data_IF_063769882827
#
_entry.id   IF_063769882827
#
_cell.length_a   1.000
_cell.length_b   1.000
_cell.length_c   1.000
_cell.angle_alpha   90.00
_cell.angle_beta   90.00
_cell.angle_gamma   90.00
#
_symmetry.space_group_name_H-M   'P 1'
#
loop_
_entity.id
_entity.type
_entity.pdbx_description
1 polymer ?
#
# COMPACT_ATOMS: atom_id res chain seq x y z
N UNK A 1 -24.49 -22.11 -2.86
CA UNK A 1 -23.26 -22.86 -2.61
C UNK A 1 -23.75 -24.21 -1.43
N UNK A 2 -23.52 -25.28 -1.47
CA UNK A 2 -23.74 -25.78 -0.85
C UNK A 2 -22.74 -26.31 0.12
N UNK A 3 -22.90 -25.98 1.43
CA UNK A 3 -21.88 -26.18 2.04
C UNK A 3 -22.83 -27.53 2.88
N UNK A 4 -22.39 -28.97 2.82
CA UNK A 4 -22.94 -29.98 3.21
C UNK A 4 -22.35 -30.10 4.51
N UNK A 5 -23.90 -29.61 5.42
CA UNK A 5 -23.55 -30.29 6.89
C UNK A 5 -23.97 -31.80 6.80
N UNK A 6 -22.75 -32.52 6.90
CA UNK A 6 -22.83 -34.06 7.27
C UNK A 6 -24.13 -34.19 8.79
N UNK A 7 -24.06 -35.47 8.65
CA UNK A 7 -24.81 -35.66 9.74
C UNK A 7 -23.80 -35.55 11.30
N UNK A 8 -23.83 -34.77 12.37
CA UNK A 8 -23.30 -34.77 13.16
C UNK A 8 -22.04 -33.95 13.25
N UNK A 9 -22.34 -32.96 11.91
CA UNK A 9 -21.00 -31.96 11.68
C UNK A 9 -21.66 -30.23 12.05
N UNK A 10 -20.58 -29.93 13.24
CA UNK A 10 -21.05 -28.26 13.42
C UNK A 10 -21.32 -27.45 12.03
N UNK A 11 -21.58 -26.15 12.17
CA UNK A 11 -21.90 -25.26 11.16
C UNK A 11 -20.40 -24.43 10.92
N UNK A 12 -19.26 -24.97 11.85
CA UNK A 12 -18.08 -24.24 12.24
C UNK A 12 -17.16 -24.71 10.71
N UNK A 13 -17.50 -26.02 9.92
CA UNK A 13 -16.56 -26.55 9.09
C UNK A 13 -17.16 -25.50 7.91
N UNK A 14 -16.27 -24.54 7.51
CA UNK A 14 -16.31 -23.74 6.22
C UNK A 14 -16.09 -24.32 4.92
N UNK A 15 -17.32 -23.49 3.89
CA UNK A 15 -16.71 -24.05 2.64
C UNK A 15 -15.77 -23.31 1.89
N UNK A 16 -14.59 -23.48 1.47
CA UNK A 16 -13.52 -23.01 1.07
C UNK A 16 -14.17 -22.11 -0.61
N UNK A 17 -14.71 -23.22 -0.83
CA UNK A 17 -15.10 -22.35 -2.26
C UNK A 17 -16.41 -21.15 -1.73
N UNK A 18 -17.36 -21.29 -1.14
CA UNK A 18 -17.87 -20.28 -0.66
C UNK A 18 -17.30 -19.35 -0.08
N UNK A 19 -16.12 -19.68 0.55
CA UNK A 19 -15.56 -18.25 1.22
C UNK A 19 -14.60 -17.71 0.05
N UNK A 20 -13.91 -18.12 -0.68
CA UNK A 20 -13.40 -17.71 -1.96
C UNK A 20 -14.14 -16.82 -2.76
N UNK A 21 -15.36 -17.11 -2.99
CA UNK A 21 -16.56 -16.33 -3.76
C UNK A 21 -17.33 -15.21 -2.47
N UNK A 22 -17.29 -15.29 -1.65
CA UNK A 22 -17.53 -14.51 -0.68
C UNK A 22 -16.75 -12.81 -0.72
N UNK A 23 -15.26 -13.47 -0.70
CA UNK A 23 -14.83 -12.21 -0.70
C UNK A 23 -13.14 -12.36 -1.74
N UNK A 24 -13.24 -10.96 -2.63
CA UNK A 24 -12.10 -10.71 -3.18
C UNK A 24 -11.38 -9.51 -3.27
N UNK A 25 -10.38 -9.89 -3.22
CA UNK A 25 -9.23 -8.51 -3.26
C UNK A 25 -8.44 -8.52 -4.48
N UNK A 26 -8.49 -7.62 -5.45
CA UNK A 26 -7.62 -7.33 -6.69
C UNK A 26 -6.65 -6.03 -5.92
N UNK A 27 -5.43 -6.11 -5.99
CA UNK A 27 -4.51 -4.88 -5.68
C UNK A 27 -3.59 -4.63 -6.76
N UNK A 28 -3.23 -3.71 -7.61
CA UNK A 28 -2.47 -3.34 -8.13
C UNK A 28 -1.62 -1.99 -7.49
N UNK A 29 -0.38 -2.47 -7.87
CA UNK A 29 0.35 -1.25 -7.42
C UNK A 29 1.43 -1.06 -8.45
N UNK A 30 1.75 0.51 -8.49
CA UNK A 30 2.52 0.79 -9.39
C UNK A 30 3.84 1.47 -8.43
N UNK A 31 5.11 1.52 -9.00
CA UNK A 31 6.46 2.04 -8.38
C UNK A 31 7.00 2.41 -9.23
N UNK A 32 7.86 3.45 -8.77
CA UNK A 32 8.63 4.29 -9.67
C UNK A 32 9.95 4.09 -8.82
N UNK A 33 11.22 3.83 -8.98
CA UNK A 33 12.32 3.95 -7.81
C UNK A 33 13.54 4.73 -8.75
N UNK A 34 14.37 6.24 -8.70
CA UNK A 34 14.67 6.41 -9.77
C UNK A 34 16.03 7.56 -8.53
N UNK A 35 16.92 7.22 -9.12
CA UNK A 35 18.14 8.35 -8.05
C UNK A 35 19.54 8.39 -9.27
N UNK A 36 20.14 9.97 -9.04
CA UNK A 36 20.67 10.72 -9.57
C UNK A 36 22.03 10.86 -8.84
N UNK A 37 23.08 11.27 -9.52
CA UNK A 37 24.04 11.46 -8.46
C UNK A 37 25.04 12.09 -9.34
N UNK A 38 25.85 13.46 -9.01
CA UNK A 38 26.68 14.17 -9.60
C UNK A 38 28.13 14.43 -8.52
N UNK A 39 29.38 13.91 -9.46
CA UNK A 39 30.41 13.96 -8.60
C UNK A 39 31.40 15.11 -9.76
N UNK A 40 31.61 16.22 -9.02
CA UNK A 40 32.30 17.14 -8.77
C UNK A 40 33.88 17.20 -8.66
N UNK A 41 34.81 17.45 -9.30
CA UNK A 41 36.37 18.34 -8.65
C UNK A 41 36.30 19.57 -9.23
N UNK A 42 35.59 20.62 -8.51
CA UNK A 42 36.07 21.87 -8.96
C UNK A 42 37.41 22.42 -8.83
N UNK A 43 38.10 21.90 -7.67
CA UNK A 43 39.76 22.05 -7.30
C UNK A 43 40.03 20.88 -6.91
N UNK A 44 41.86 20.86 -7.11
CA UNK A 44 42.59 19.72 -7.29
C UNK A 44 42.37 19.79 -5.41
N UNK A 45 41.91 18.50 -5.04
CA UNK A 45 42.14 18.12 -3.74
C UNK A 45 40.50 18.14 -2.81
N UNK A 46 40.14 18.53 -3.90
CA UNK A 46 38.04 19.21 -3.55
C UNK A 46 36.80 18.04 -4.40
N UNK A 47 36.27 17.46 -3.59
CA UNK A 47 35.63 16.38 -4.08
C UNK A 47 34.43 16.92 -3.76
N UNK A 48 33.38 17.23 -4.43
CA UNK A 48 31.63 17.35 -4.20
C UNK A 48 30.75 16.43 -4.70
N UNK A 49 29.91 15.83 -3.99
CA UNK A 49 29.36 14.35 -4.43
C UNK A 49 27.65 15.12 -4.05
N UNK A 50 26.74 14.90 -5.26
CA UNK A 50 25.36 15.19 -4.56
C UNK A 50 24.69 14.10 -5.73
N UNK A 51 23.83 13.54 -4.69
CA UNK A 51 22.50 11.98 -5.19
C UNK A 51 21.36 12.77 -4.59
N UNK A 52 20.47 12.81 -5.32
CA UNK A 52 18.92 12.28 -5.79
C UNK A 52 18.43 11.28 -5.84
N UNK A 53 17.38 11.12 -4.63
CA UNK A 53 16.87 9.49 -5.24
C UNK A 53 15.51 10.32 -4.98
N UNK A 54 14.46 9.39 -5.30
CA UNK A 54 13.09 9.62 -5.70
C UNK A 54 12.40 7.97 -5.52
N UNK A 55 11.49 7.82 -4.80
CA UNK A 55 10.54 6.21 -4.58
C UNK A 55 9.34 6.94 -4.66
N UNK A 56 8.89 6.24 -5.94
CA UNK A 56 7.28 6.85 -5.75
C UNK A 56 6.46 5.46 -5.85
N UNK A 57 5.08 5.70 -5.12
CA UNK A 57 4.43 4.30 -5.50
C UNK A 57 2.91 5.01 -5.73
N UNK A 58 2.05 4.14 -6.04
CA UNK A 58 0.30 4.29 -6.19
C UNK A 58 -0.25 2.53 -6.07
N UNK A 59 -1.10 2.60 -5.37
CA UNK A 59 -1.61 1.14 -5.07
C UNK A 59 -3.04 1.19 -4.97
N UNK A 60 -3.57 0.85 -5.68
CA UNK A 60 -5.29 0.37 -6.07
C UNK A 60 -5.44 -0.51 -5.18
N UNK A 61 -6.61 -0.28 -4.34
CA UNK A 61 -7.11 -1.84 -3.72
C UNK A 61 -8.73 -1.87 -3.85
N UNK A 62 -9.29 -2.73 -4.45
CA UNK A 62 -10.53 -3.30 -4.73
C UNK A 62 -10.65 -4.73 -4.11
N UNK A 63 -12.01 -4.57 -3.06
CA UNK A 63 -12.57 -5.60 -2.66
C UNK A 63 -13.79 -5.37 -2.69
N UNK A 64 -13.72 -6.90 -2.74
CA UNK A 64 -15.91 -7.19 -2.91
C UNK A 64 -15.99 -8.59 -2.03
N UNK A 65 -17.27 -8.03 -1.41
CA UNK A 65 -17.12 -8.84 -0.56
C UNK A 65 -18.73 -8.98 -0.81
N UNK A 66 -19.02 -10.60 -1.45
CA UNK A 66 -20.60 -10.92 -1.78
C UNK A 66 -20.97 -11.68 -0.52
N UNK A 67 -22.62 -11.71 -0.77
CA UNK A 67 -23.47 -12.57 0.28
C UNK A 67 -23.58 -13.96 -0.59
N UNK A 68 -23.15 -14.70 0.37
CA UNK A 68 -23.38 -16.29 0.28
C UNK A 68 -24.29 -17.22 1.14
N UNK A 69 -25.49 -17.89 0.59
CA UNK A 69 -25.83 -18.89 1.21
C UNK A 69 -25.53 -20.09 1.26
N UNK A 70 -25.35 -20.64 2.48
CA UNK A 70 -24.73 -22.29 2.75
C UNK A 70 -26.19 -22.62 3.12
N UNK A 71 -26.60 -24.09 1.98
CA UNK A 71 -27.68 -24.75 2.42
C UNK A 71 -27.37 -25.69 3.10
N UNK A 72 -28.58 -25.95 3.85
CA UNK A 72 -28.58 -27.64 4.56
C UNK A 72 -29.36 -28.49 3.61
N UNK A 73 -29.05 -29.39 2.90
CA UNK A 73 -29.29 -30.16 2.04
C UNK A 73 -30.40 -31.32 2.96
N UNK A 74 -30.17 -31.40 4.04
CA UNK A 74 -31.43 -32.42 4.16
C UNK A 74 -32.88 -31.84 5.11
N UNK A 75 -32.78 -30.55 5.21
CA UNK A 75 -33.70 -29.74 5.57
C UNK A 75 -34.54 -28.71 4.31
N UNK A 76 -33.45 -28.77 3.41
CA UNK A 76 -33.43 -28.12 2.12
C UNK A 76 -34.11 -26.47 2.43
N UNK A 77 -33.11 -26.18 3.62
CA UNK A 77 -32.96 -25.04 3.93
C UNK A 77 -31.66 -23.96 3.79
N UNK A 78 -31.74 -22.49 4.43
CA UNK A 78 -30.68 -21.79 4.45
C UNK A 78 -29.72 -22.20 5.52
N UNK A 79 -28.75 -22.62 6.21
CA UNK A 79 -28.52 -23.14 6.97
C UNK A 79 -27.66 -21.61 7.94
N UNK A 80 -26.87 -20.92 7.08
CA UNK A 80 -26.18 -19.87 7.24
C UNK A 80 -26.17 -19.15 6.22
N UNK A 81 -26.20 -17.85 6.26
CA UNK A 81 -25.64 -16.73 5.32
C UNK A 81 -24.40 -15.97 5.78
N UNK A 82 -23.37 -15.95 4.71
CA UNK A 82 -22.28 -15.38 5.29
C UNK A 82 -21.83 -14.14 3.61
N UNK A 83 -21.08 -12.98 4.40
CA UNK A 83 -21.14 -12.65 5.78
C UNK A 83 -22.30 -12.06 6.10
N UNK A 84 -22.58 -12.06 7.42
CA UNK A 84 -23.94 -11.33 7.91
C UNK A 84 -23.73 -10.14 7.94
N UNK A 85 -22.87 -9.50 7.74
CA UNK A 85 -23.11 -7.57 7.43
C UNK A 85 -23.32 -7.28 6.08
N UNK A 86 -23.76 -8.36 4.95
CA UNK A 86 -24.21 -8.06 3.52
C UNK A 86 -23.20 -8.25 2.81
N UNK A 87 -23.42 -7.77 1.75
CA UNK A 87 -22.59 -6.92 0.71
C UNK A 87 -21.76 -6.15 0.57
N UNK A 88 -20.67 -5.55 0.27
CA UNK A 88 -19.42 -4.40 0.61
C UNK A 88 -18.62 -4.68 -0.57
N UNK A 89 -18.93 -3.38 -1.39
CA UNK A 89 -17.68 -3.13 -2.56
C UNK A 89 -16.79 -1.77 -1.99
N UNK A 90 -15.68 -2.26 -1.69
CA UNK A 90 -14.87 -1.16 -1.45
C UNK A 90 -13.80 -1.01 -2.62
N UNK A 91 -13.05 0.33 -2.19
CA UNK A 91 -11.91 0.52 -3.28
C UNK A 91 -11.34 1.56 -2.32
N UNK A 92 -9.95 1.05 -2.26
CA UNK A 92 -9.04 2.30 -1.52
C UNK A 92 -7.67 2.60 -2.23
N UNK A 93 -7.07 3.91 -2.07
CA UNK A 93 -5.91 4.42 -2.75
C UNK A 93 -4.74 4.51 -2.07
N UNK A 94 -3.96 3.80 -2.18
CA UNK A 94 -2.51 3.95 -1.60
C UNK A 94 -1.70 4.92 -2.08
N UNK A 95 -1.05 5.81 -2.08
CA UNK A 95 -0.18 6.67 -2.76
C UNK A 95 1.12 7.37 -1.83
N UNK A 96 1.99 7.56 -2.01
CA UNK A 96 3.01 8.10 -1.46
C UNK A 96 4.41 8.50 -2.33
N UNK A 97 5.32 9.23 -1.74
CA UNK A 97 7.16 9.35 -2.09
C UNK A 97 7.83 9.76 -1.09
N UNK A 98 9.06 8.99 -1.41
CA UNK A 98 10.26 9.01 -0.67
C UNK A 98 10.96 9.84 -1.08
N UNK A 99 11.74 10.82 -0.69
CA UNK A 99 12.76 11.52 -1.47
C UNK A 99 14.30 11.31 -0.62
N UNK A 100 15.41 11.19 -1.07
CA UNK A 100 16.71 11.45 -0.20
C UNK A 100 17.31 12.48 -1.37
N UNK A 101 17.67 13.54 -0.56
CA UNK A 101 18.99 14.50 -1.00
C UNK A 101 20.16 14.09 -0.11
N UNK A 102 21.26 14.00 -0.78
CA UNK A 102 22.59 14.49 -0.07
C UNK A 102 23.35 15.13 -0.55
N UNK A 103 24.07 15.56 -0.03
CA UNK A 103 25.22 16.48 -0.34
C UNK A 103 26.24 16.14 0.25
N UNK A 104 28.25 16.06 0.03
CA UNK A 104 28.99 15.26 0.18
C UNK A 104 30.36 16.21 0.14
N UNK A 105 30.86 17.20 0.72
CA UNK A 105 32.09 17.60 0.26
C UNK A 105 33.38 16.77 1.10
N UNK A 106 34.35 16.38 -0.19
CA UNK A 106 35.56 15.39 0.70
C UNK A 106 36.55 16.84 0.32
N UNK A 107 37.39 17.01 1.01
CA UNK A 107 38.70 17.94 0.99
C UNK A 107 39.99 16.85 1.82
N UNK A 108 41.00 16.78 0.63
CA UNK A 108 42.02 15.68 0.77
C UNK A 108 43.02 15.99 -0.03
N UNK A 109 44.25 16.32 1.05
CA UNK A 109 45.41 17.15 0.47
C UNK A 109 46.68 16.25 1.71
N UNK A 110 47.69 16.24 0.86
CA UNK A 110 49.17 15.85 1.18
C UNK A 110 50.21 17.19 1.70
N UNK A 111 50.14 17.89 2.52
CA UNK A 111 50.36 18.68 3.59
C UNK A 111 52.22 18.62 3.06
N UNK A 112 52.82 17.81 3.56
CA UNK A 112 54.07 17.09 3.88
C UNK A 112 53.79 16.13 3.67
N UNK A 113 55.36 15.77 3.01
CA UNK A 113 55.81 14.12 2.96
C UNK A 113 55.24 13.15 3.84
N UNK A 114 54.40 12.39 3.63
CA UNK A 114 53.52 11.77 4.68
C UNK A 114 52.55 12.06 5.56
N UNK A 115 52.48 13.19 5.34
CA UNK A 115 51.38 14.11 6.39
C UNK A 115 49.80 14.20 5.19
N UNK A 116 48.91 13.82 5.40
CA UNK A 116 47.51 13.71 4.61
C UNK A 116 46.57 14.37 5.57
N UNK A 117 46.17 15.31 5.17
CA UNK A 117 44.80 15.31 6.09
C UNK A 117 43.40 15.11 5.66
N UNK A 118 42.74 14.54 5.70
CA UNK A 118 41.20 14.41 4.87
C UNK A 118 40.11 15.39 5.52
N UNK A 119 39.12 15.90 5.45
CA UNK A 119 37.76 16.91 6.02
C UNK A 119 36.81 16.41 4.83
N UNK A 120 36.12 15.70 5.63
CA UNK A 120 34.61 15.62 5.31
C UNK A 120 33.40 16.30 5.64
N UNK A 121 32.21 17.16 4.92
CA UNK A 121 30.98 17.26 5.41
C UNK A 121 29.89 16.87 4.51
N UNK A 122 28.83 16.35 5.50
CA UNK A 122 27.97 15.24 4.79
C UNK A 122 26.93 16.26 5.46
N UNK A 123 25.58 16.54 4.45
CA UNK A 123 24.22 17.33 4.38
C UNK A 123 23.43 15.69 3.50
N UNK A 124 22.21 15.72 4.79
CA UNK A 124 21.17 14.85 4.09
C UNK A 124 19.94 15.37 4.69
N UNK A 125 18.97 15.52 3.35
CA UNK A 125 17.73 15.62 3.93
C UNK A 125 16.68 14.48 3.56
N UNK A 126 16.17 13.99 4.03
CA UNK A 126 14.98 12.97 3.89
C UNK A 126 13.42 13.51 3.77
N UNK A 127 12.57 13.11 2.94
CA UNK A 127 11.24 13.69 2.94
C UNK A 127 10.28 12.20 2.68
N UNK A 128 9.05 12.48 3.19
CA UNK A 128 8.40 10.94 3.49
C UNK A 128 7.29 11.91 3.17
N UNK A 129 6.39 11.36 2.47
CA UNK A 129 4.63 12.05 2.53
C UNK A 129 3.57 10.03 1.69
N UNK A 130 2.79 10.28 2.20
CA UNK A 130 1.58 9.17 2.22
C UNK A 130 0.45 9.64 2.31
N UNK A 131 -0.24 9.54 1.55
CA UNK A 131 -2.00 9.09 1.61
C UNK A 131 -2.82 8.47 0.87
N UNK A 132 -3.64 8.01 1.91
CA UNK A 132 -4.78 7.51 2.10
C UNK A 132 -5.74 7.57 1.90
N UNK A 133 -6.86 6.99 0.46
CA UNK A 133 -8.07 7.00 0.46
C UNK A 133 -8.70 6.20 0.21
N UNK A 134 -10.25 5.83 0.96
CA UNK A 134 -10.83 4.85 0.59
C UNK A 134 -12.20 5.00 0.61
N UNK A 135 -13.10 4.16 -0.25
CA UNK A 135 -14.54 4.33 -0.42
C UNK A 135 -15.20 3.04 -0.39
N UNK A 136 -16.19 3.28 0.52
CA UNK A 136 -17.34 1.71 0.72
C UNK A 136 -18.33 1.98 0.40
N UNK A 137 -19.62 1.22 0.05
CA UNK A 137 -20.60 1.17 0.04
C UNK A 137 -21.47 -0.43 -0.04
N UNK A 138 -22.69 -0.38 0.24
CA UNK A 138 -23.46 -1.57 0.85
C UNK A 138 -24.36 -1.68 0.15
N UNK A 139 -25.16 -3.36 -0.39
CA UNK A 139 -26.33 -3.44 -0.97
C UNK A 139 -26.22 -2.52 -2.85
N UNK A 140 -25.39 -3.49 -3.66
CA UNK A 140 -25.21 -3.54 -5.01
C UNK A 140 -26.40 -4.28 -5.07
N UNK A 141 -27.31 -3.76 -6.50
CA UNK A 141 -28.27 -3.99 -7.55
C UNK A 141 -28.24 -5.80 -7.47
N UNK A 142 -26.69 -6.30 -7.85
CA UNK A 142 -26.52 -7.29 -8.29
C UNK A 142 -24.94 -7.81 -8.06
N UNK A 143 -24.71 -8.96 -7.72
CA UNK A 143 -23.31 -9.32 -7.10
C UNK A 143 -22.62 -9.70 -8.21
N UNK A 144 -22.74 -9.06 -9.59
CA UNK A 144 -22.14 -9.39 -10.77
C UNK A 144 -21.55 -7.64 -11.17
N UNK A 145 -22.36 -6.94 -10.58
CA UNK A 145 -21.78 -5.45 -10.55
C UNK A 145 -20.47 -5.14 -9.95
N UNK A 146 -19.81 -4.80 -10.01
CA UNK A 146 -18.52 -4.75 -9.49
C UNK A 146 -17.79 -2.82 -9.00
N UNK A 147 -19.00 -1.88 -9.48
CA UNK A 147 -18.56 -0.46 -9.10
C UNK A 147 -19.59 0.05 -8.37
N UNK A 148 -18.81 0.19 -7.64
CA UNK A 148 -19.08 1.52 -6.21
C UNK A 148 -20.50 2.37 -6.61
N UNK A 149 -20.98 2.77 -7.95
CA UNK A 149 -22.03 3.35 -8.33
C UNK A 149 -23.48 2.66 -8.53
N UNK A 150 -22.76 1.18 -8.37
CA UNK A 150 -24.04 0.06 -8.51
C UNK A 150 -24.35 -0.25 -7.23
N UNK A 151 -23.78 0.19 -6.70
CA UNK A 151 -24.44 0.45 -4.95
C UNK A 151 -25.46 1.28 -4.15
N UNK A 152 -25.40 0.87 -2.91
CA UNK A 152 -26.35 2.12 -2.29
C UNK A 152 -25.43 3.05 -1.91
N UNK A 153 -26.23 4.52 -1.71
CA UNK A 153 -25.61 5.57 -2.12
C UNK A 153 -26.06 5.94 -0.13
N UNK A 154 -27.05 5.35 -0.04
CA UNK A 154 -27.49 5.35 1.36
C UNK A 154 -26.54 4.78 2.64
N UNK A 155 -26.22 3.39 1.96
CA UNK A 155 -24.99 3.00 3.07
C UNK A 155 -23.39 2.94 2.54
N UNK A 156 -22.67 3.91 2.79
CA UNK A 156 -21.56 4.39 2.42
C UNK A 156 -20.46 4.41 3.52
N UNK A 157 -18.96 4.34 2.82
CA UNK A 157 -18.12 4.63 3.96
C UNK A 157 -17.04 5.75 3.27
N UNK A 158 -16.23 6.33 4.14
CA UNK A 158 -15.41 6.96 3.15
C UNK A 158 -14.44 7.62 4.55
N UNK A 159 -13.20 7.40 4.08
CA UNK A 159 -11.93 7.84 4.90
C UNK A 159 -10.60 8.06 3.92
N UNK A 160 -10.38 9.45 4.73
CA UNK A 160 -8.99 9.93 3.96
C UNK A 160 -7.81 10.32 4.96
N UNK A 161 -7.01 10.35 4.52
CA UNK A 161 -5.64 10.92 5.62
C UNK A 161 -4.47 10.56 4.73
N UNK A 162 -3.98 11.64 5.11
CA UNK A 162 -2.36 12.17 4.53
C UNK A 162 -1.24 12.46 5.77
N UNK A 163 -0.18 12.07 5.61
CA UNK A 163 0.92 12.10 6.33
C UNK A 163 2.58 12.47 5.98
N UNK A 164 3.30 13.50 6.42
CA UNK A 164 4.46 13.72 5.93
C UNK A 164 5.44 14.06 6.87
N UNK A 165 6.75 13.43 6.47
CA UNK A 165 8.10 13.61 7.75
C UNK A 165 8.67 14.38 7.03
N UNK A 166 9.97 14.68 7.71
CA UNK A 166 11.13 15.53 6.85
C UNK A 166 12.50 15.31 8.00
N UNK A 167 13.20 14.77 7.48
CA UNK A 167 14.58 14.88 8.78
C UNK A 167 15.64 15.23 7.90
N UNK A 168 16.70 15.83 8.54
CA UNK A 168 17.72 16.57 8.25
C UNK A 168 18.85 16.27 9.20
N UNK A 169 19.57 15.84 8.66
CA UNK A 169 21.12 15.71 8.98
C UNK A 169 22.44 16.40 8.68
N UNK A 170 23.71 16.53 9.66
CA UNK A 170 24.67 17.21 9.27
C UNK A 170 26.13 16.30 9.92
N UNK A 171 26.80 16.11 8.93
CA UNK A 171 28.19 15.01 9.63
C UNK A 171 29.29 15.87 8.86
#
# INVERSE_FOLDING_TARGET
YGGAMAYGESASAGNAVAEYEAYRTNTSRKEFNGNAYLEWEPLKDLKLNVSYALRYYNQFSKSIQNVVNQMNFQTNSIARTMPDTGDIISNSNNEGHKTLFQGRITYEKEIFKGHHISAMFNAAEEYWFQRNMGAGRKNRLHNSLEELDAASKEVQTNDGKSESEGLRSFI
#
